data_IF_469956936851
#
_entry.id   IF_469956936851
#
_cell.length_a   1.000
_cell.length_b   1.000
_cell.length_c   1.000
_cell.angle_alpha   90.00
_cell.angle_beta   90.00
_cell.angle_gamma   90.00
#
_symmetry.space_group_name_H-M   'P 1'
#
loop_
_entity.id
_entity.type
_entity.pdbx_description
1 polymer ?
#
# COMPACT_ATOMS: atom_id res chain seq x y z
N UNK A 1 43.49 56.32 9.08
CA UNK A 1 43.83 56.20 10.45
C UNK A 1 42.97 56.36 11.63
N UNK A 2 43.03 55.00 12.10
CA UNK A 2 42.49 54.81 13.96
C UNK A 2 41.09 56.23 14.00
N UNK A 3 40.34 54.86 14.82
CA UNK A 3 40.11 54.46 15.89
C UNK A 3 38.45 53.83 16.27
N UNK A 4 38.91 53.20 16.80
CA UNK A 4 37.68 52.10 17.93
C UNK A 4 37.08 52.94 18.71
N UNK A 5 36.26 52.73 18.83
CA UNK A 5 35.39 52.66 20.78
C UNK A 5 33.77 52.20 20.24
N UNK A 6 33.76 51.00 21.32
CA UNK A 6 33.73 50.98 22.54
C UNK A 6 32.01 51.11 23.06
N UNK A 7 31.55 49.96 23.34
CA UNK A 7 29.99 50.02 23.80
C UNK A 7 29.52 50.65 24.56
N UNK A 8 28.29 50.98 25.09
CA UNK A 8 27.63 50.39 26.60
C UNK A 8 26.28 49.35 26.23
N UNK A 9 26.33 48.24 27.02
CA UNK A 9 25.24 47.70 27.47
C UNK A 9 24.46 48.12 28.48
N UNK A 10 23.30 48.72 27.67
CA UNK A 10 22.15 48.73 28.58
C UNK A 10 20.79 47.33 28.75
N UNK A 11 20.81 47.27 30.37
CA UNK A 11 20.42 46.18 31.07
C UNK A 11 18.82 46.92 31.16
N UNK A 12 17.66 45.38 31.14
CA UNK A 12 16.63 45.62 31.64
C UNK A 12 15.52 46.67 31.51
N UNK A 13 14.50 46.64 30.65
CA UNK A 13 13.24 46.56 31.26
C UNK A 13 12.11 45.70 30.70
N UNK A 14 11.37 44.94 32.16
CA UNK A 14 10.52 44.10 31.79
C UNK A 14 9.03 44.79 31.09
N UNK A 15 9.02 43.77 30.53
CA UNK A 15 7.31 44.09 29.66
C UNK A 15 6.24 42.58 29.29
N UNK A 16 6.15 42.21 31.04
CA UNK A 16 4.93 41.58 30.74
C UNK A 16 3.63 42.42 31.27
N UNK A 17 3.11 42.78 30.07
CA UNK A 17 1.60 41.94 29.90
C UNK A 17 1.34 41.43 28.21
N UNK A 18 2.39 41.42 27.70
CA UNK A 18 1.62 40.99 26.13
C UNK A 18 2.35 40.09 25.69
N UNK A 19 3.04 38.70 26.25
CA UNK A 19 2.91 37.59 26.31
C UNK A 19 2.02 36.96 26.01
N UNK A 20 0.91 37.11 27.70
CA UNK A 20 -0.09 36.29 28.07
C UNK A 20 -1.49 36.57 26.71
N UNK A 21 -1.42 37.51 25.89
CA UNK A 21 -2.78 38.14 25.05
C UNK A 21 -2.55 37.37 23.66
N UNK A 22 -0.90 36.45 23.43
CA UNK A 22 -0.89 36.05 21.88
C UNK A 22 -0.90 34.15 22.20
N UNK A 23 -1.32 34.03 23.22
CA UNK A 23 -1.57 32.68 23.91
C UNK A 23 -3.00 31.87 24.40
N UNK A 24 -4.01 32.84 24.04
CA UNK A 24 -5.15 32.36 23.71
C UNK A 24 -6.17 32.17 22.24
N UNK A 25 -5.19 32.81 21.58
CA UNK A 25 -5.82 32.81 20.00
C UNK A 25 -5.57 31.39 19.62
N UNK A 26 -4.28 30.58 20.00
CA UNK A 26 -4.46 29.22 19.43
C UNK A 26 -5.13 27.97 20.16
N UNK A 27 -5.73 28.24 20.76
CA UNK A 27 -6.66 27.02 21.88
C UNK A 27 -7.85 26.90 20.81
N UNK A 28 -8.17 28.17 19.62
CA UNK A 28 -9.71 27.67 18.84
C UNK A 28 -9.37 26.79 17.42
N UNK A 29 -8.15 26.46 17.35
CA UNK A 29 -8.16 25.73 16.01
C UNK A 29 -8.34 24.15 15.99
N UNK A 30 -9.06 23.40 17.01
CA UNK A 30 -9.62 22.29 17.07
C UNK A 30 -10.94 21.37 16.85
N UNK A 31 -11.47 22.48 16.74
CA UNK A 31 -13.41 22.29 16.03
C UNK A 31 -13.33 21.76 15.11
N UNK A 32 -12.63 21.93 13.93
CA UNK A 32 -13.27 21.49 12.69
C UNK A 32 -12.68 20.15 11.97
N UNK A 33 -12.52 19.17 13.25
CA UNK A 33 -12.87 18.13 12.83
C UNK A 33 -14.60 17.80 12.76
N UNK A 34 -15.00 18.53 11.59
CA UNK A 34 -16.40 18.04 11.05
C UNK A 34 -16.23 16.06 11.02
N UNK A 35 -16.88 15.34 11.97
CA UNK A 35 -17.07 13.89 11.61
C UNK A 35 -18.44 14.34 11.27
N UNK A 36 -18.10 13.69 9.78
CA UNK A 36 -19.23 13.23 8.84
C UNK A 36 -18.80 11.83 9.22
N UNK A 37 -20.39 11.91 9.69
CA UNK A 37 -21.40 11.17 10.17
C UNK A 37 -21.20 9.43 9.28
N UNK A 38 -20.64 8.86 10.39
CA UNK A 38 -20.73 7.09 9.86
C UNK A 38 -22.00 7.05 9.45
N UNK A 39 -21.67 6.52 8.01
CA UNK A 39 -22.44 6.15 7.10
C UNK A 39 -22.78 5.01 7.91
N UNK A 40 -24.27 4.76 8.20
CA UNK A 40 -24.20 2.68 8.57
C UNK A 40 -23.95 1.75 7.66
N UNK A 41 -23.21 1.38 7.55
CA UNK A 41 -22.44 0.71 6.72
C UNK A 41 -23.36 -0.50 7.03
N UNK A 42 -24.34 -0.87 6.22
CA UNK A 42 -25.43 -2.26 5.91
C UNK A 42 -24.92 -3.10 5.89
N UNK A 43 -25.04 -3.90 6.79
CA UNK A 43 -24.75 -5.42 6.67
C UNK A 43 -25.08 -6.15 5.59
N UNK A 44 -24.74 -6.11 4.40
CA UNK A 44 -25.11 -6.64 3.15
C UNK A 44 -24.09 -6.65 2.19
N UNK A 45 -22.76 -6.08 2.13
CA UNK A 45 -21.46 -6.50 1.63
C UNK A 45 -21.22 -8.22 2.69
N UNK A 46 -21.41 -9.45 2.55
CA UNK A 46 -20.85 -10.49 2.70
C UNK A 46 -20.28 -11.00 1.39
N UNK A 47 -18.74 -10.23 1.54
CA UNK A 47 -17.76 -9.99 0.45
C UNK A 47 -17.21 -12.09 1.27
N UNK A 48 -17.90 -12.66 -0.40
CA UNK A 48 -18.08 -14.55 -0.30
C UNK A 48 -16.86 -14.65 0.20
N UNK A 49 -15.81 -15.55 1.44
CA UNK A 49 -14.94 -15.60 2.02
C UNK A 49 -14.09 -16.45 0.43
N UNK A 50 -13.13 -16.05 0.32
CA UNK A 50 -12.50 -16.75 -1.15
C UNK A 50 -11.72 -17.82 -0.15
N UNK A 51 -11.78 -19.08 -0.93
CA UNK A 51 -11.78 -20.39 -0.81
C UNK A 51 -10.93 -21.20 -1.32
N UNK A 52 -10.55 -22.23 -1.52
CA UNK A 52 -10.04 -23.33 -2.67
C UNK A 52 -11.47 -23.63 -3.44
N UNK A 53 -12.65 -23.76 -3.32
CA UNK A 53 -13.40 -24.18 -3.97
C UNK A 53 -14.30 -22.91 -4.88
N UNK A 54 -14.28 -21.67 -4.70
CA UNK A 54 -14.75 -20.81 -4.92
C UNK A 54 -13.69 -20.00 -5.76
N UNK A 55 -11.99 -19.76 -5.32
CA UNK A 55 -11.34 -18.82 -6.20
C UNK A 55 -11.15 -18.65 -7.62
N UNK A 56 -10.92 -17.46 -7.89
CA UNK A 56 -11.24 -17.68 -9.32
C UNK A 56 -9.96 -16.12 -9.71
N UNK A 57 -10.03 -16.01 -11.02
CA UNK A 57 -9.15 -15.06 -11.38
C UNK A 57 -9.33 -13.18 -11.02
N UNK A 58 -11.19 -13.03 -11.24
CA UNK A 58 -11.65 -11.95 -10.81
C UNK A 58 -11.48 -12.06 -9.24
N UNK A 59 -11.74 -12.88 -8.13
CA UNK A 59 -11.92 -12.21 -6.64
C UNK A 59 -10.35 -12.73 -5.78
N UNK A 60 -9.15 -13.08 -6.29
CA UNK A 60 -8.30 -13.40 -5.83
C UNK A 60 -7.04 -13.02 -6.76
N UNK A 61 -6.79 -14.15 -8.18
CA UNK A 61 -5.73 -13.87 -8.91
C UNK A 61 -5.23 -12.39 -8.95
N UNK A 62 -6.14 -11.94 -9.97
CA UNK A 62 -5.81 -10.67 -10.15
C UNK A 62 -5.33 -9.78 -9.58
N UNK A 63 -5.64 -10.02 -8.35
CA UNK A 63 -4.91 -9.06 -7.29
C UNK A 63 -3.71 -9.18 -6.90
N UNK A 64 -3.20 -10.38 -6.62
CA UNK A 64 -1.79 -11.17 -6.49
C UNK A 64 -1.12 -10.82 -7.60
N UNK A 65 -1.46 -11.30 -9.03
CA UNK A 65 -0.45 -10.40 -9.64
C UNK A 65 -0.20 -9.47 -9.43
N UNK A 66 -1.14 -8.09 -9.40
CA UNK A 66 -0.76 -6.87 -9.55
C UNK A 66 -0.61 -6.05 -8.35
N UNK A 67 -0.44 -7.05 -7.30
CA UNK A 67 0.08 -6.51 -6.00
C UNK A 67 1.24 -7.33 -5.57
N UNK A 68 1.74 -8.76 -5.93
CA UNK A 68 3.36 -9.48 -5.64
C UNK A 68 3.74 -9.44 -6.99
N UNK A 69 2.92 -9.37 -8.23
CA UNK A 69 4.33 -9.84 -9.23
C UNK A 69 4.53 -8.81 -10.24
N UNK A 70 3.62 -7.28 -10.68
CA UNK A 70 3.56 -6.45 -11.60
C UNK A 70 4.66 -5.26 -11.60
N UNK A 71 5.45 -5.58 -10.02
CA UNK A 71 6.57 -4.50 -9.72
C UNK A 71 7.60 -5.09 -10.74
N UNK A 72 8.06 -5.92 -10.84
CA UNK A 72 8.78 -7.09 -12.21
C UNK A 72 8.27 -7.50 -13.39
N UNK A 73 6.91 -7.67 -13.66
CA UNK A 73 6.40 -8.50 -14.67
C UNK A 73 5.66 -7.50 -15.49
N UNK A 74 5.38 -5.89 -14.93
CA UNK A 74 4.06 -5.41 -15.60
C UNK A 74 5.16 -4.82 -17.16
N UNK A 75 4.70 -4.02 -17.98
CA UNK A 75 4.98 -3.54 -19.61
C UNK A 75 6.11 -2.89 -19.13
N UNK A 76 7.52 -2.91 -19.40
CA UNK A 76 8.57 -2.49 -19.37
C UNK A 76 9.01 -2.33 -17.99
N UNK A 77 9.00 -3.63 -17.29
CA UNK A 77 10.02 -3.72 -16.27
C UNK A 77 10.68 -4.68 -15.83
N UNK A 78 11.91 -4.79 -15.41
CA UNK A 78 12.96 -5.28 -15.54
C UNK A 78 13.13 -7.21 -15.81
N UNK A 79 11.95 -7.81 -15.43
CA UNK A 79 11.62 -9.20 -15.99
C UNK A 79 10.45 -9.23 -16.89
N UNK A 80 9.74 -8.54 -17.58
CA UNK A 80 8.74 -8.58 -18.54
C UNK A 80 9.66 -8.56 -20.07
N UNK A 81 10.99 -8.96 -20.00
CA UNK A 81 11.36 -10.04 -20.94
C UNK A 81 11.33 -11.29 -21.01
N UNK A 82 11.22 -12.02 -19.90
CA UNK A 82 10.99 -13.34 -19.46
C UNK A 82 9.04 -14.00 -19.16
N UNK A 83 8.50 -12.41 -18.52
CA UNK A 83 7.34 -12.79 -18.93
C UNK A 83 6.75 -11.80 -18.30
N UNK A 84 5.53 -11.35 -19.51
CA UNK A 84 4.70 -9.98 -18.84
C UNK A 84 3.38 -10.08 -18.83
N UNK A 85 3.25 -9.65 -17.43
CA UNK A 85 2.05 -9.67 -17.14
C UNK A 85 1.03 -8.35 -17.51
N UNK A 86 0.29 -9.13 -18.14
CA UNK A 86 -0.87 -7.91 -19.31
C UNK A 86 -2.61 -8.11 -18.89
N UNK A 87 -2.88 -9.00 -18.05
CA UNK A 87 -4.25 -9.50 -17.70
C UNK A 87 -4.34 -11.15 -17.78
N UNK A 88 -5.25 -11.38 -17.75
CA UNK A 88 -5.83 -12.98 -17.49
C UNK A 88 -5.45 -13.77 -18.71
N UNK A 89 -5.02 -13.46 -19.58
CA UNK A 89 -4.99 -14.78 -20.75
C UNK A 89 -3.45 -14.59 -20.83
N UNK A 90 -2.47 -13.86 -20.52
CA UNK A 90 -1.12 -13.52 -19.52
C UNK A 90 -0.58 -14.43 -19.11
N UNK A 91 -1.61 -14.45 -17.88
CA UNK A 91 -1.30 -15.03 -16.61
C UNK A 91 -1.73 -16.89 -16.58
N UNK A 92 -3.16 -17.23 -17.84
CA UNK A 92 -3.07 -18.32 -17.72
C UNK A 92 -2.50 -19.34 -19.09
N UNK A 93 -2.04 -18.55 -19.85
CA UNK A 93 -0.84 -18.84 -21.11
C UNK A 93 0.03 -19.69 -20.46
N UNK A 94 0.76 -18.82 -19.06
CA UNK A 94 1.64 -19.01 -18.77
C UNK A 94 1.81 -20.04 -17.57
N UNK A 95 0.36 -20.66 -17.06
CA UNK A 95 0.13 -20.83 -15.54
C UNK A 95 1.27 -21.98 -15.55
N UNK A 96 1.45 -23.16 -16.08
CA UNK A 96 2.57 -24.23 -15.98
C UNK A 96 3.74 -23.40 -15.39
N UNK A 97 4.45 -22.52 -16.15
CA UNK A 97 5.32 -21.63 -15.58
C UNK A 97 5.37 -20.88 -14.35
N UNK A 98 4.59 -20.55 -13.90
CA UNK A 98 3.93 -19.70 -12.93
C UNK A 98 3.83 -20.69 -11.58
N UNK A 99 3.36 -21.81 -11.83
CA UNK A 99 3.54 -22.57 -11.11
C UNK A 99 4.72 -23.18 -10.52
N UNK A 100 5.65 -23.56 -11.56
CA UNK A 100 6.68 -24.07 -11.56
C UNK A 100 7.72 -23.20 -11.00
N UNK A 101 7.53 -21.59 -10.82
CA UNK A 101 8.25 -20.88 -10.28
C UNK A 101 7.81 -20.22 -8.95
N UNK A 102 6.54 -20.26 -8.67
CA UNK A 102 5.89 -19.82 -7.39
C UNK A 102 6.13 -21.39 -6.48
N UNK A 103 5.28 -22.27 -7.06
CA UNK A 103 5.04 -23.03 -5.90
C UNK A 103 5.82 -24.35 -6.10
N UNK A 104 6.58 -24.85 -6.91
CA UNK A 104 7.63 -26.23 -7.11
C UNK A 104 8.83 -25.26 -6.50
N UNK A 105 9.52 -24.71 -7.49
CA UNK A 105 11.02 -24.12 -7.28
C UNK A 105 10.68 -23.26 -5.84
N UNK A 106 9.73 -22.40 -5.44
CA UNK A 106 9.48 -21.39 -4.97
C UNK A 106 10.55 -20.05 -5.15
N UNK A 107 11.67 -20.03 -6.27
CA UNK A 107 11.78 -19.09 -7.01
C UNK A 107 11.43 -17.21 -7.04
N UNK A 108 10.10 -17.27 -7.11
CA UNK A 108 9.28 -16.54 -7.26
C UNK A 108 8.23 -15.73 -6.20
N UNK A 109 8.11 -15.14 -5.61
CA UNK A 109 8.62 -13.62 -5.92
C UNK A 109 10.26 -13.39 -4.98
N UNK A 110 11.16 -12.29 -6.22
CA UNK A 110 12.38 -12.17 -5.54
C UNK A 110 12.26 -11.05 -4.62
N UNK A 111 13.37 -11.55 -3.10
CA UNK A 111 13.09 -10.51 -2.66
C UNK A 111 11.93 -9.83 -1.85
N UNK A 112 10.89 -11.19 -1.62
CA UNK A 112 9.27 -11.00 -1.22
C UNK A 112 9.15 -12.24 -1.09
N UNK A 113 7.63 -12.47 -0.54
CA UNK A 113 7.13 -13.72 -0.05
C UNK A 113 5.65 -13.66 -0.46
N UNK A 114 4.82 -14.91 -0.50
CA UNK A 114 3.89 -14.91 -0.66
C UNK A 114 3.43 -15.61 0.27
N UNK A 115 2.16 -15.10 1.69
CA UNK A 115 1.71 -16.02 2.68
C UNK A 115 1.01 -17.24 2.41
N UNK A 116 0.90 -18.04 3.17
CA UNK A 116 0.62 -19.65 3.44
C UNK A 116 -0.92 -19.58 2.52
N UNK A 117 -1.98 -18.67 3.06
CA UNK A 117 -3.13 -18.67 2.13
C UNK A 117 -3.12 -17.75 0.49
N UNK A 118 -1.77 -17.01 0.53
CA UNK A 118 -1.81 -16.58 -0.95
C UNK A 118 -2.07 -18.19 -1.48
N UNK A 119 -0.28 -19.07 -1.16
CA UNK A 119 -0.48 -19.68 -1.99
C UNK A 119 -1.03 -21.33 -1.89
N UNK A 120 -2.05 -21.09 -0.95
CA UNK A 120 -3.51 -22.02 -1.09
C UNK A 120 -3.99 -21.95 -2.19
N UNK A 121 -4.21 -20.58 -2.15
CA UNK A 121 -5.58 -20.30 -3.07
C UNK A 121 -4.93 -19.87 -4.41
N UNK A 122 -3.43 -19.81 -4.56
CA UNK A 122 -2.92 -20.06 -5.90
C UNK A 122 -2.71 -21.35 -6.65
N UNK A 123 -2.63 -22.00 -5.64
CA UNK A 123 -2.57 -23.49 -6.13
C UNK A 123 -3.83 -24.00 -6.27
N UNK A 124 -4.58 -23.58 -5.54
CA UNK A 124 -6.09 -24.24 -5.85
C UNK A 124 -6.62 -23.56 -6.78
N UNK A 125 -6.43 -22.48 -7.33
CA UNK A 125 -6.60 -21.81 -8.74
C UNK A 125 -6.47 -22.57 -9.73
N UNK A 126 -4.89 -22.90 -9.78
CA UNK A 126 -4.15 -23.20 -11.09
C UNK A 126 -4.66 -24.61 -10.68
N UNK A 127 -5.20 -25.49 -10.15
CA UNK A 127 -5.48 -27.26 -10.30
C UNK A 127 -6.76 -26.98 -10.49
N UNK A 128 -7.91 -25.79 -10.51
CA UNK A 128 -8.88 -25.71 -10.59
C UNK A 128 -8.91 -25.63 -12.76
N UNK A 129 -7.68 -25.04 -12.90
CA UNK A 129 -7.75 -24.84 -14.61
C UNK A 129 -7.90 -23.42 -14.68
N UNK A 130 -7.44 -22.72 -13.70
CA UNK A 130 -7.29 -21.28 -14.04
C UNK A 130 -8.73 -20.36 -14.05
N UNK A 131 -10.08 -20.52 -13.31
CA UNK A 131 -11.41 -19.96 -13.73
C UNK A 131 -11.32 -18.35 -14.00
N UNK A 132 -11.60 -17.67 -14.45
CA UNK A 132 -11.63 -16.41 -14.73
C UNK A 132 -12.94 -15.95 -13.90
N UNK A 133 -13.99 -16.70 -13.52
CA UNK A 133 -15.21 -16.01 -12.35
C UNK A 133 -15.23 -17.28 -11.80
#
# INVERSE_FOLDING_TARGET
MLKKLKTPTTYGRTSRPIVVLSMTVVAIALTACTKKQAQELSPDDEEETVTAANVSYINFAKALFETKCSSCHAPGRGASAKWTFSGYSSVKDNSTRINNAVLVTKSMPIGGSLTVKEIELLDAWIKRNTPEN
#
